data_IF_104404774153
#
_entry.id   IF_104404774153
#
_cell.length_a   1.000
_cell.length_b   1.000
_cell.length_c   1.000
_cell.angle_alpha   90.00
_cell.angle_beta   90.00
_cell.angle_gamma   90.00
#
_symmetry.space_group_name_H-M   'P 1'
#
loop_
_entity.id
_entity.type
_entity.pdbx_description
1 polymer ?
#
# COMPACT_ATOMS: atom_id res chain seq x y z
N UNK A 1 -49.87 18.57 41.68
CA UNK A 1 -48.39 18.43 41.64
C UNK A 1 -47.94 16.91 41.60
N UNK A 2 -47.71 16.34 40.54
CA UNK A 2 -46.97 15.18 40.63
C UNK A 2 -46.52 14.68 39.15
N UNK A 3 -45.07 15.09 39.53
CA UNK A 3 -43.89 15.17 38.41
C UNK A 3 -43.91 14.24 37.60
N UNK A 4 -43.46 14.77 36.29
CA UNK A 4 -43.01 14.36 34.90
C UNK A 4 -42.12 13.79 35.42
N UNK A 5 -41.86 12.57 35.11
CA UNK A 5 -40.54 11.85 34.77
C UNK A 5 -40.03 11.36 33.31
N UNK A 6 -39.64 12.14 32.46
CA UNK A 6 -39.56 12.17 30.90
C UNK A 6 -37.88 11.51 30.99
N UNK A 7 -38.03 10.07 31.04
CA UNK A 7 -36.77 9.46 30.79
C UNK A 7 -35.84 9.96 29.96
N UNK A 8 -35.34 10.98 29.45
CA UNK A 8 -34.38 11.41 28.15
C UNK A 8 -33.27 10.42 28.28
N UNK A 9 -33.53 9.20 27.16
CA UNK A 9 -32.11 8.44 26.71
C UNK A 9 -31.51 9.03 25.78
N UNK A 10 -30.58 10.08 26.63
CA UNK A 10 -29.41 10.38 26.14
C UNK A 10 -28.48 8.56 25.42
N UNK A 11 -28.94 8.57 24.14
CA UNK A 11 -28.03 8.13 23.44
C UNK A 11 -27.00 8.43 23.36
N UNK A 12 -25.75 8.45 23.98
CA UNK A 12 -24.57 8.37 24.09
C UNK A 12 -23.80 7.84 22.66
N UNK A 13 -24.57 8.38 21.57
CA UNK A 13 -23.37 8.65 20.34
C UNK A 13 -21.65 8.41 20.67
N UNK A 14 -21.31 7.55 21.55
CA UNK A 14 -20.25 7.02 21.58
C UNK A 14 -19.51 7.20 19.70
N UNK A 15 -19.18 8.05 19.54
CA UNK A 15 -17.61 8.57 18.62
C UNK A 15 -16.90 7.69 19.21
N UNK A 16 -16.93 6.47 18.64
CA UNK A 16 -15.85 5.72 18.48
C UNK A 16 -15.32 6.57 17.68
N UNK A 17 -13.90 7.39 18.34
CA UNK A 17 -12.64 8.06 17.97
C UNK A 17 -12.23 6.68 16.43
N UNK A 18 -12.88 7.32 15.16
CA UNK A 18 -12.33 6.54 14.23
C UNK A 18 -11.19 7.00 14.43
N UNK A 19 -9.98 6.02 14.39
CA UNK A 19 -8.81 5.97 14.04
C UNK A 19 -8.37 6.33 12.44
N UNK A 20 -9.02 7.93 11.84
CA UNK A 20 -8.57 7.74 10.44
C UNK A 20 -7.37 7.94 10.36
N UNK A 21 -6.75 7.19 9.27
CA UNK A 21 -5.47 7.73 9.18
C UNK A 21 -5.08 8.63 8.22
N UNK A 22 -4.73 9.51 8.14
CA UNK A 22 -4.10 11.10 7.22
C UNK A 22 -2.48 11.07 7.18
N UNK A 23 -2.61 11.35 6.02
CA UNK A 23 -0.87 12.25 5.48
C UNK A 23 -0.34 12.83 6.49
N UNK A 24 0.89 12.74 6.98
CA UNK A 24 2.04 13.16 7.48
C UNK A 24 2.00 12.87 9.02
N UNK A 25 0.19 12.91 9.57
CA UNK A 25 -0.18 12.95 10.95
C UNK A 25 -0.12 11.27 11.42
N UNK A 26 0.29 10.07 11.20
CA UNK A 26 0.21 9.04 11.30
C UNK A 26 1.50 8.26 10.51
N UNK A 27 2.07 7.43 10.70
CA UNK A 27 2.47 5.99 9.36
C UNK A 27 1.34 5.63 9.05
N UNK A 28 0.86 5.27 7.85
CA UNK A 28 0.08 4.75 7.16
C UNK A 28 -0.48 3.31 7.68
N UNK A 29 -1.23 3.09 8.16
CA UNK A 29 -1.31 1.39 8.71
C UNK A 29 -2.06 0.57 7.23
N UNK A 30 -1.52 -0.15 6.21
CA UNK A 30 -2.14 -1.04 5.54
C UNK A 30 -3.01 -1.76 5.74
N UNK A 31 -2.38 -2.51 7.16
CA UNK A 31 -3.48 -3.84 7.36
C UNK A 31 -4.96 -2.97 8.51
N UNK A 32 -4.97 -2.13 8.58
CA UNK A 32 -6.18 -0.92 9.52
C UNK A 32 -6.96 -0.27 8.43
N UNK A 33 -6.25 -0.61 6.56
CA UNK A 33 -7.40 0.49 6.09
C UNK A 33 -8.41 0.30 5.47
N UNK A 34 -8.97 1.23 6.11
CA UNK A 34 -10.85 1.38 5.45
C UNK A 34 -11.03 2.31 4.51
N UNK A 35 -11.70 2.26 3.44
CA UNK A 35 -12.06 3.15 2.34
C UNK A 35 -12.54 3.83 2.50
N UNK A 36 -13.68 3.66 3.11
CA UNK A 36 -14.92 4.47 3.87
C UNK A 36 -14.37 5.28 5.61
N UNK A 37 -13.47 5.09 6.09
CA UNK A 37 -12.84 6.30 7.20
C UNK A 37 -11.75 6.34 6.69
N UNK A 38 -11.17 6.29 5.94
CA UNK A 38 -9.74 6.92 5.67
C UNK A 38 -10.19 8.47 5.54
N UNK A 39 -9.30 9.32 5.68
CA UNK A 39 -9.69 10.77 5.88
C UNK A 39 -8.74 11.12 4.26
N UNK A 40 -9.54 10.95 3.16
CA UNK A 40 -9.33 10.93 1.82
C UNK A 40 -9.16 12.95 1.65
N UNK A 41 -9.69 13.20 2.05
CA UNK A 41 -9.72 14.36 2.44
C UNK A 41 -8.60 15.66 2.70
N UNK A 42 -8.21 15.13 4.35
CA UNK A 42 -7.39 15.40 5.47
C UNK A 42 -6.25 15.33 4.15
N UNK A 43 -5.92 13.99 3.91
CA UNK A 43 -4.73 13.44 3.06
C UNK A 43 -4.38 14.01 1.50
N UNK A 44 -5.35 14.68 0.83
CA UNK A 44 -4.98 15.98 -0.43
C UNK A 44 -4.77 17.01 0.17
N UNK A 45 -5.57 17.12 1.10
CA UNK A 45 -5.50 18.90 1.70
C UNK A 45 -3.75 18.85 2.17
N UNK A 46 -3.48 17.81 3.14
CA UNK A 46 -2.48 17.66 4.18
C UNK A 46 -1.17 17.55 2.58
N UNK A 47 -2.11 16.99 1.82
CA UNK A 47 -0.36 16.47 0.26
C UNK A 47 -0.46 17.83 -0.60
N UNK A 48 -1.32 18.95 -0.52
CA UNK A 48 -1.11 19.86 -1.37
C UNK A 48 -0.62 21.13 -0.20
N UNK A 49 0.38 20.79 0.70
CA UNK A 49 0.88 22.02 1.32
C UNK A 49 2.21 22.52 0.74
N UNK A 50 2.77 23.38 0.84
CA UNK A 50 3.60 24.16 0.46
C UNK A 50 5.11 23.29 0.99
N UNK A 51 5.18 23.03 2.03
CA UNK A 51 6.45 22.04 2.60
C UNK A 51 6.12 20.50 2.07
N UNK A 52 5.21 19.93 1.77
CA UNK A 52 5.12 18.66 1.39
C UNK A 52 5.49 18.58 -0.45
N UNK A 53 5.43 19.66 -1.22
CA UNK A 53 4.93 19.52 -2.64
C UNK A 53 7.02 20.30 -2.41
N UNK A 54 7.69 20.36 -1.65
CA UNK A 54 9.03 20.88 -1.80
C UNK A 54 10.09 19.70 -1.50
N UNK A 55 11.03 19.51 -2.29
CA UNK A 55 12.49 19.06 -1.98
C UNK A 55 13.23 19.80 -0.87
N UNK A 56 12.84 20.04 0.19
CA UNK A 56 13.74 20.07 1.27
C UNK A 56 14.34 19.01 2.25
N UNK A 57 16.10 19.09 3.05
CA UNK A 57 16.06 17.90 3.20
C UNK A 57 16.09 17.87 4.76
N UNK A 58 14.94 16.43 4.45
CA UNK A 58 14.66 15.24 5.92
C UNK A 58 13.20 15.51 5.47
N UNK A 59 12.72 16.03 4.61
CA UNK A 59 10.83 16.05 5.04
C UNK A 59 10.42 15.55 3.72
N UNK A 60 9.34 14.55 4.01
CA UNK A 60 8.51 14.04 3.11
C UNK A 60 8.29 15.02 1.78
N UNK A 61 8.72 14.64 0.16
CA UNK A 61 8.66 14.61 -0.62
C UNK A 61 7.09 14.01 -1.34
N UNK A 62 6.49 15.41 -1.78
CA UNK A 62 4.86 14.32 -2.61
C UNK A 62 5.04 15.25 -3.43
N UNK A 63 4.75 14.19 -4.73
CA UNK A 63 4.63 14.67 -6.13
C UNK A 63 2.98 14.36 -6.40
N UNK A 64 2.57 15.17 -6.60
CA UNK A 64 0.98 15.26 -7.19
C UNK A 64 0.75 15.06 -8.80
N UNK A 65 -0.52 14.56 -8.83
CA UNK A 65 -0.63 14.73 -10.38
C UNK A 65 -1.83 14.40 -10.87
N UNK A 66 -2.71 15.05 -11.56
CA UNK A 66 -4.19 15.03 -11.92
C UNK A 66 -4.29 13.86 -12.98
N UNK A 67 -5.28 13.44 -13.25
CA UNK A 67 -5.92 12.34 -14.32
C UNK A 67 -7.10 13.03 -14.90
N UNK A 68 -7.37 13.03 -16.38
CA UNK A 68 -8.32 13.45 -17.11
C UNK A 68 -9.65 12.83 -16.81
N UNK A 69 -9.75 11.68 -15.95
CA UNK A 69 -10.82 11.07 -15.36
C UNK A 69 -11.22 12.21 -13.81
N UNK A 70 -10.48 13.18 -13.37
CA UNK A 70 -10.94 13.64 -12.36
C UNK A 70 -10.44 12.94 -11.23
N UNK A 71 -9.10 11.71 -11.26
CA UNK A 71 -8.61 11.34 -10.10
C UNK A 71 -7.87 12.48 -9.81
N UNK A 72 -7.24 11.94 -8.83
CA UNK A 72 -5.72 12.44 -7.98
C UNK A 72 -4.62 11.43 -7.58
N UNK A 73 -3.71 11.57 -7.98
CA UNK A 73 -2.12 10.49 -7.30
C UNK A 73 -1.47 11.46 -6.89
N UNK A 74 -1.02 10.26 -5.76
CA UNK A 74 -0.31 11.51 -4.75
C UNK A 74 0.55 10.49 -4.72
N UNK A 75 2.49 11.03 -4.44
CA UNK A 75 3.21 10.06 -4.64
C UNK A 75 4.20 10.58 -3.67
N UNK A 76 4.39 9.73 -2.21
CA UNK A 76 5.32 10.19 -1.12
C UNK A 76 6.63 9.60 -1.26
N UNK A 77 7.67 9.97 -1.81
CA UNK A 77 9.09 9.87 -2.38
C UNK A 77 9.54 10.09 -1.17
N UNK A 78 10.94 9.39 -0.93
CA UNK A 78 11.81 9.56 0.27
C UNK A 78 13.27 9.20 -0.41
N UNK A 79 14.58 10.46 0.14
CA UNK A 79 15.56 10.30 -0.44
C UNK A 79 15.88 9.61 0.70
N UNK A 80 15.64 8.86 1.87
CA UNK A 80 16.61 8.02 3.02
C UNK A 80 15.56 7.46 3.60
N UNK A 81 16.66 6.16 3.67
CA UNK A 81 16.45 4.36 4.36
C UNK A 81 15.01 4.41 5.39
N UNK A 82 15.77 5.39 5.86
CA UNK A 82 15.40 5.21 8.10
C UNK A 82 13.64 6.05 8.01
N UNK A 83 13.20 6.72 6.80
CA UNK A 83 12.04 7.29 7.02
C UNK A 83 10.81 6.32 6.54
N UNK A 84 10.03 6.14 7.43
CA UNK A 84 8.90 5.26 7.51
C UNK A 84 7.42 6.05 6.95
N UNK A 85 6.92 5.70 5.96
CA UNK A 85 5.72 6.57 5.20
C UNK A 85 4.02 5.55 5.71
N UNK A 86 4.67 4.24 5.66
CA UNK A 86 3.76 3.07 5.68
C UNK A 86 4.02 1.76 6.44
N UNK A 87 2.88 1.18 6.94
CA UNK A 87 3.63 -0.21 7.27
C UNK A 87 2.62 -1.19 7.15
N UNK A 88 2.66 -2.31 7.20
CA UNK A 88 1.68 -3.24 7.41
C UNK A 88 2.56 -4.75 8.64
N UNK A 89 1.50 -4.64 9.61
CA UNK A 89 1.70 -5.31 10.74
C UNK A 89 3.80 -4.93 11.39
N UNK A 90 4.60 -5.32 11.36
CA UNK A 90 5.84 -5.48 11.31
C UNK A 90 6.89 -4.92 10.41
N UNK A 91 6.10 -4.89 9.30
CA UNK A 91 7.20 -4.10 7.95
C UNK A 91 7.01 -3.15 7.53
N UNK A 92 7.39 -2.04 7.66
CA UNK A 92 8.31 -0.91 7.29
C UNK A 92 8.09 -0.63 5.98
N UNK A 93 7.49 0.52 5.17
CA UNK A 93 7.80 1.04 3.87
C UNK A 93 8.34 2.28 3.67
N UNK A 94 9.04 2.77 2.88
CA UNK A 94 9.43 4.03 2.68
C UNK A 94 9.21 4.85 1.36
N UNK A 95 8.17 4.47 0.52
CA UNK A 95 7.08 4.95 -0.18
C UNK A 95 6.22 4.47 -0.08
N UNK A 96 5.09 5.30 -0.60
CA UNK A 96 3.80 5.33 -0.63
C UNK A 96 3.06 6.11 -1.51
N UNK A 97 2.56 5.24 -2.80
CA UNK A 97 1.68 5.88 -3.52
C UNK A 97 0.17 5.68 -3.54
N UNK A 98 -0.42 7.26 -3.46
CA UNK A 98 -2.04 6.95 -3.78
C UNK A 98 -3.09 7.31 -4.90
N UNK A 99 -3.96 6.61 -4.72
CA UNK A 99 -4.72 7.64 -5.78
C UNK A 99 -6.02 7.45 -4.99
N UNK A 100 -7.08 9.29 -5.09
CA UNK A 100 -7.88 9.42 -4.67
C UNK A 100 -8.65 9.75 -5.41
N UNK A 101 -10.06 10.20 -5.87
CA UNK A 101 -10.89 10.89 -6.75
C UNK A 101 -10.96 12.31 -6.06
N UNK A 102 -11.53 13.23 -6.82
CA UNK A 102 -11.30 14.47 -6.44
C UNK A 102 -12.48 14.62 -4.98
N UNK A 103 -13.24 13.87 -5.31
CA UNK A 103 -14.58 14.00 -3.94
C UNK A 103 -14.11 13.51 -2.70
N UNK A 104 -12.39 13.18 -2.90
CA UNK A 104 -12.09 11.88 -1.10
C UNK A 104 -12.31 10.76 -1.35
N UNK A 105 -12.44 9.62 -2.41
CA UNK A 105 -12.34 8.64 -2.27
C UNK A 105 -11.01 7.63 -2.46
N UNK A 106 -10.42 6.99 -1.53
CA UNK A 106 -9.24 6.68 -1.92
C UNK A 106 -9.48 5.02 -2.89
N UNK A 107 -8.84 4.72 -4.06
CA UNK A 107 -9.36 4.05 -5.36
C UNK A 107 -8.06 2.86 -5.05
N UNK A 108 -6.61 2.94 -5.33
CA UNK A 108 -5.68 2.44 -5.03
C UNK A 108 -4.85 2.93 -3.96
N UNK A 109 -4.00 2.13 -3.55
CA UNK A 109 -2.94 2.34 -2.30
C UNK A 109 -1.80 1.45 -2.77
N UNK A 110 -0.56 2.01 -2.70
CA UNK A 110 0.67 1.06 -2.71
C UNK A 110 1.59 1.49 -1.84
N UNK A 111 2.81 0.36 -1.20
CA UNK A 111 3.59 1.10 -0.66
C UNK A 111 4.96 -0.14 -1.04
N UNK A 112 5.97 0.75 -1.23
CA UNK A 112 7.16 0.16 -1.61
C UNK A 112 8.48 0.54 -0.86
N UNK A 113 9.30 -0.77 -0.56
CA UNK A 113 10.59 -0.95 0.11
C UNK A 113 11.47 -1.91 -0.63
N UNK A 114 12.91 -2.39 -0.03
CA UNK A 114 13.66 -3.70 -0.55
C UNK A 114 13.52 -4.25 0.81
N UNK A 115 12.74 -5.87 0.60
CA UNK A 115 12.92 -6.11 1.59
C UNK A 115 13.84 -7.07 1.87
N UNK A 116 14.87 -7.91 2.85
CA UNK A 116 15.33 -9.24 3.06
C UNK A 116 14.45 -10.02 3.10
N UNK A 117 14.72 -10.94 2.07
CA UNK A 117 13.45 -12.34 1.91
C UNK A 117 12.87 -13.26 2.97
N UNK A 118 13.89 -13.04 4.19
CA UNK A 118 13.67 -13.75 5.29
C UNK A 118 11.88 -12.48 6.06
N UNK A 119 12.15 -11.44 5.58
CA UNK A 119 11.29 -10.25 6.29
C UNK A 119 10.15 -10.65 4.97
N UNK A 120 10.53 -10.74 3.28
CA UNK A 120 9.57 -10.49 2.77
C UNK A 120 8.69 -11.70 2.78
N UNK A 121 9.23 -12.66 3.31
CA UNK A 121 8.50 -14.18 3.74
C UNK A 121 7.29 -13.55 5.11
N UNK A 122 7.39 -13.74 6.07
CA UNK A 122 6.82 -12.78 7.17
C UNK A 122 6.18 -11.91 6.72
N UNK A 123 6.71 -10.76 5.73
CA UNK A 123 4.85 -9.68 5.42
C UNK A 123 3.91 -10.66 4.48
N UNK A 124 4.49 -11.77 3.96
CA UNK A 124 3.62 -12.62 3.37
C UNK A 124 2.53 -13.63 4.16
N UNK A 125 3.33 -14.30 5.25
CA UNK A 125 2.75 -14.96 6.32
C UNK A 125 1.45 -14.27 6.80
N UNK A 126 1.94 -12.69 7.06
CA UNK A 126 1.43 -12.04 7.51
C UNK A 126 -0.04 -11.52 7.10
N UNK A 127 0.16 -11.29 5.78
CA UNK A 127 -1.40 -11.03 4.69
C UNK A 127 -1.63 -12.26 4.88
N UNK A 128 -1.57 -13.43 4.41
CA UNK A 128 -2.30 -14.71 4.68
C UNK A 128 -3.09 -15.13 5.43
N UNK A 129 -2.17 -14.93 6.95
CA UNK A 129 -2.98 -15.08 7.95
C UNK A 129 -4.06 -13.93 8.56
N UNK A 130 -4.15 -12.81 7.63
CA UNK A 130 -5.57 -12.41 7.59
C UNK A 130 -6.20 -12.33 6.52
N UNK A 131 -6.04 -12.78 5.43
CA UNK A 131 -6.88 -12.68 4.02
C UNK A 131 -7.16 -14.05 3.89
N UNK A 132 -6.08 -15.01 4.09
CA UNK A 132 -6.50 -16.69 3.84
C UNK A 132 -5.53 -16.65 2.69
N UNK A 133 -6.44 -17.46 1.66
CA UNK A 133 -5.61 -18.25 0.64
C UNK A 133 -5.36 -16.83 -0.74
N UNK A 134 -4.25 -17.07 -1.15
CA UNK A 134 -3.63 -16.32 -2.33
C UNK A 134 -3.82 -17.14 -3.18
N UNK A 135 -4.39 -16.24 -4.40
CA UNK A 135 -3.55 -16.72 -5.34
C UNK A 135 -2.27 -16.30 -6.12
N UNK A 136 -1.11 -17.65 -7.12
CA UNK A 136 0.03 -17.07 -6.81
C UNK A 136 -0.24 -16.89 -8.96
N UNK A 137 1.12 -15.82 -9.15
CA UNK A 137 0.87 -15.58 -10.41
C UNK A 137 2.62 -15.13 -10.77
N UNK A 138 3.39 -16.16 -11.60
CA UNK A 138 4.91 -15.94 -11.88
C UNK A 138 4.91 -15.20 -13.15
N UNK A 139 5.62 -14.72 -13.32
CA UNK A 139 6.12 -13.75 -14.89
C UNK A 139 7.61 -13.40 -14.59
N UNK A 140 8.31 -13.45 -15.92
CA UNK A 140 9.78 -12.69 -16.38
C UNK A 140 9.43 -11.56 -16.82
N UNK A 141 10.23 -10.89 -16.73
CA UNK A 141 10.47 -9.41 -17.48
C UNK A 141 11.37 -10.06 -18.80
N UNK A 142 10.98 -8.97 -20.21
CA UNK A 142 11.92 -9.63 -21.04
C UNK A 142 13.41 -9.49 -21.07
N UNK A 143 14.00 -8.50 -20.13
CA UNK A 143 15.17 -9.03 -19.31
C UNK A 143 15.41 -10.47 -18.48
N UNK A 144 15.71 -11.52 -19.16
CA UNK A 144 15.33 -12.64 -18.79
C UNK A 144 16.36 -13.48 -17.62
N UNK A 145 16.57 -12.33 -16.62
CA UNK A 145 17.35 -12.68 -15.26
C UNK A 145 15.82 -11.63 -14.15
N UNK A 146 15.38 -10.99 -14.60
CA UNK A 146 14.19 -10.68 -14.06
C UNK A 146 12.93 -11.26 -13.76
N UNK A 147 12.44 -11.73 -12.06
CA UNK A 147 11.83 -12.58 -11.65
C UNK A 147 10.29 -11.90 -11.03
N UNK A 148 9.68 -11.59 -11.36
CA UNK A 148 8.06 -11.27 -10.64
C UNK A 148 7.35 -12.42 -9.90
N UNK A 149 7.22 -11.91 -8.94
CA UNK A 149 5.72 -13.24 -8.23
C UNK A 149 5.37 -12.23 -7.74
N UNK A 150 4.05 -12.49 -8.08
CA UNK A 150 2.74 -11.74 -7.40
C UNK A 150 1.51 -12.61 -6.55
N UNK A 151 1.56 -12.30 -5.38
CA UNK A 151 0.44 -12.76 -4.49
C UNK A 151 -0.67 -12.42 -4.57
N UNK A 152 -1.91 -12.52 -5.00
CA UNK A 152 -3.25 -11.90 -5.22
C UNK A 152 -4.60 -12.04 -3.84
N UNK A 153 -4.29 -11.67 -3.19
CA UNK A 153 -5.83 -11.73 -2.26
C UNK A 153 -7.02 -10.98 -2.72
N UNK A 154 -7.95 -11.70 -3.36
CA UNK A 154 -9.45 -11.43 -3.66
C UNK A 154 -10.60 -11.46 -2.40
N UNK A 155 -10.38 -10.20 -1.59
CA UNK A 155 -11.61 -10.06 -0.38
C UNK A 155 -12.64 -9.32 -0.90
N UNK A 156 -13.42 -9.23 -0.14
CA UNK A 156 -14.91 -8.64 0.08
C UNK A 156 -15.09 -7.40 -0.63
N UNK A 157 -14.22 -6.24 0.19
CA UNK A 157 -14.16 -5.05 -0.23
C UNK A 157 -12.73 -4.17 -0.96
N UNK A 158 -11.61 -5.58 -1.58
CA UNK A 158 -10.67 -4.93 -1.33
C UNK A 158 -10.02 -6.36 -2.35
N UNK A 159 -8.89 -5.93 -3.56
CA UNK A 159 -7.87 -6.28 -3.80
C UNK A 159 -6.74 -6.33 -3.39
N UNK A 160 -5.82 -7.33 -2.66
CA UNK A 160 -4.35 -7.08 -2.35
C UNK A 160 -3.65 -7.58 -2.65
N UNK A 161 -2.03 -7.26 -3.25
CA UNK A 161 -1.48 -7.54 -4.27
C UNK A 161 -0.28 -7.69 -3.67
N UNK A 162 0.79 -8.66 -3.13
CA UNK A 162 1.80 -8.72 -3.01
C UNK A 162 2.78 -8.39 -4.14
N UNK A 163 3.58 -7.84 -4.91
CA UNK A 163 4.59 -7.87 -5.57
C UNK A 163 6.12 -8.02 -5.27
N UNK A 164 6.83 -8.84 -5.68
CA UNK A 164 7.81 -9.14 -5.37
C UNK A 164 8.55 -9.18 -6.75
N UNK A 165 10.19 -8.44 -7.01
CA UNK A 165 10.77 -7.90 -8.31
C UNK A 165 12.37 -8.39 -7.78
N UNK A 166 12.57 -9.82 -8.39
CA UNK A 166 13.94 -9.91 -7.93
C UNK A 166 14.54 -9.52 -9.55
N UNK A 167 15.91 -8.84 -9.13
CA UNK A 167 16.60 -8.22 -10.54
C UNK A 167 18.13 -8.64 -10.18
N UNK A 168 17.98 -10.28 -9.78
CA UNK A 168 19.70 -10.49 -9.60
C UNK A 168 20.48 -10.06 -10.92
N UNK A 169 21.60 -9.65 -11.14
CA UNK A 169 22.88 -9.77 -11.82
C UNK A 169 23.08 -10.52 -13.03
N UNK A 170 22.63 -12.26 -12.35
CA UNK A 170 22.73 -13.35 -13.44
C UNK A 170 21.58 -14.04 -13.15
N UNK A 171 21.62 -15.27 -14.27
CA UNK A 171 20.88 -16.16 -14.03
C UNK A 171 20.90 -17.12 -12.90
N UNK A 172 22.63 -17.11 -12.24
CA UNK A 172 23.01 -18.52 -11.28
C UNK A 172 21.81 -17.97 -9.93
N UNK A 173 22.02 -16.58 -9.81
CA UNK A 173 21.84 -15.79 -8.48
C UNK A 173 19.87 -15.97 -8.67
N UNK A 174 19.29 -16.14 -9.40
CA UNK A 174 18.03 -16.37 -9.86
C UNK A 174 17.62 -17.54 -9.37
N UNK A 175 18.49 -18.44 -9.94
CA UNK A 175 18.48 -19.95 -9.38
C UNK A 175 18.25 -20.26 -7.98
N UNK A 176 19.00 -19.37 -7.54
CA UNK A 176 19.20 -19.64 -5.98
C UNK A 176 18.03 -18.75 -5.20
N UNK A 177 17.71 -17.83 -5.51
CA UNK A 177 16.39 -17.05 -5.26
C UNK A 177 14.99 -17.87 -5.42
N UNK A 178 15.09 -18.41 -6.47
CA UNK A 178 13.64 -19.43 -6.80
C UNK A 178 13.65 -20.35 -5.64
N UNK A 179 14.75 -21.24 -5.54
CA UNK A 179 14.83 -22.21 -4.85
C UNK A 179 14.53 -21.98 -3.63
N UNK A 180 14.24 -20.22 -3.15
CA UNK A 180 13.76 -19.78 -1.86
C UNK A 180 12.71 -19.09 -1.79
N UNK A 181 12.07 -18.84 -2.40
CA UNK A 181 10.24 -18.43 -2.65
C UNK A 181 9.51 -19.27 -1.19
N UNK A 182 8.89 -18.04 -0.75
CA UNK A 182 7.96 -18.76 0.30
C UNK A 182 7.06 -20.04 0.83
N UNK A 183 7.04 -20.59 -0.29
CA UNK A 183 6.51 -21.81 -0.75
C UNK A 183 7.73 -22.85 -0.48
N UNK A 184 9.06 -22.71 0.21
CA UNK A 184 9.83 -24.13 0.79
C UNK A 184 11.20 -23.57 1.24
N UNK A 185 11.20 -23.11 2.34
CA UNK A 185 12.84 -23.48 3.79
C UNK A 185 13.25 -22.26 3.75
N UNK A 186 13.24 -21.39 4.40
CA UNK A 186 14.53 -20.50 5.33
C UNK A 186 15.66 -20.70 5.01
N UNK A 187 16.25 -20.23 3.76
CA UNK A 187 17.56 -20.17 3.88
C UNK A 187 18.07 -18.46 2.74
N UNK A 188 17.66 -17.64 2.71
CA UNK A 188 17.99 -16.85 1.90
C UNK A 188 18.99 -15.46 1.76
N UNK A 189 19.80 -15.70 0.58
CA UNK A 189 21.35 -15.15 0.51
C UNK A 189 20.34 -13.67 0.39
N UNK A 190 21.82 -12.71 0.27
CA UNK A 190 21.81 -11.29 0.58
C UNK A 190 21.09 -10.44 -0.18
N UNK A 191 19.72 -10.72 -1.35
CA UNK A 191 19.40 -10.17 -2.27
C UNK A 191 18.03 -9.66 -1.33
N UNK A 192 17.86 -8.26 -1.88
CA UNK A 192 16.89 -7.34 -1.14
C UNK A 192 16.11 -6.90 -2.50
N UNK A 193 14.74 -7.77 -2.82
CA UNK A 193 14.03 -7.78 -3.66
C UNK A 193 13.23 -6.36 -3.58
N UNK A 194 12.83 -5.37 -4.59
CA UNK A 194 11.87 -4.42 -4.40
C UNK A 194 10.24 -5.29 -4.60
N UNK A 195 10.23 -4.66 -2.92
CA UNK A 195 8.48 -4.94 -2.56
C UNK A 195 7.74 -4.28 -2.84
N UNK A 196 6.18 -4.41 -3.21
CA UNK A 196 5.37 -3.23 -3.27
C UNK A 196 4.12 -4.57 -2.89
N UNK A 197 3.50 -3.64 -2.26
CA UNK A 197 2.64 -3.94 -1.51
C UNK A 197 0.91 -3.09 -2.11
N UNK A 198 0.48 -3.50 -2.76
CA UNK A 198 -0.99 -2.75 -3.16
C UNK A 198 -2.09 -3.02 -2.37
N UNK A 199 -3.32 -2.23 -2.46
CA UNK A 199 -4.32 -2.19 -1.51
C UNK A 199 -5.38 -1.45 -2.40
N UNK A 200 -6.29 -2.14 -3.19
CA UNK A 200 -7.13 -1.65 -4.08
C UNK A 200 -8.68 -1.70 -3.65
N UNK A 201 -9.77 -0.52 -3.94
CA UNK A 201 -10.78 -0.95 -3.40
C UNK A 201 -11.09 -1.63 -4.77
N UNK A 202 -12.02 -2.26 -4.53
CA UNK A 202 -13.24 -3.19 -5.41
C UNK A 202 -13.73 -2.51 -6.08
N UNK A 203 -14.84 -1.69 -5.30
CA UNK A 203 -15.56 -1.03 -6.17
C UNK A 203 -15.09 -0.34 -7.49
N UNK A 204 -13.17 0.23 -7.45
CA UNK A 204 -12.57 1.36 -8.34
C UNK A 204 -11.48 0.03 -9.07
N UNK A 205 -11.84 -1.06 -9.37
CA UNK A 205 -11.19 -2.25 -9.32
C UNK A 205 -11.06 -1.91 -11.37
N UNK A 206 -11.98 -1.75 -12.10
CA UNK A 206 -12.19 -1.67 -13.15
C UNK A 206 -11.83 -0.42 -13.50
N UNK A 207 -11.37 0.51 -12.53
CA UNK A 207 -10.47 1.92 -13.27
C UNK A 207 -9.70 1.80 -13.33
N UNK A 208 -9.36 2.03 -12.18
CA UNK A 208 -8.25 1.40 -11.77
C UNK A 208 -7.26 0.45 -12.52
N UNK A 209 -7.75 -0.75 -13.30
CA UNK A 209 -7.08 -1.44 -14.65
C UNK A 209 -7.27 -0.79 -16.00
N UNK A 210 -7.83 0.33 -16.16
CA UNK A 210 -7.61 1.15 -17.20
C UNK A 210 -6.66 2.14 -16.87
N UNK A 211 -6.20 2.47 -15.67
CA UNK A 211 -4.68 3.66 -15.99
C UNK A 211 -3.73 3.33 -16.69
N UNK A 212 -3.46 4.15 -17.15
CA UNK A 212 -1.95 3.88 -18.46
C UNK A 212 -0.82 4.84 -18.34
N UNK A 213 -0.83 4.82 -16.57
CA UNK A 213 0.26 5.60 -15.87
C UNK A 213 1.41 5.06 -15.94
N UNK A 214 2.35 5.03 -17.00
CA UNK A 214 3.72 4.31 -17.21
C UNK A 214 4.87 5.18 -16.39
N UNK A 215 4.44 5.76 -15.39
CA UNK A 215 5.86 6.95 -14.27
C UNK A 215 5.90 5.88 -13.24
N UNK A 216 5.02 4.87 -12.82
CA UNK A 216 4.91 4.00 -11.47
C UNK A 216 4.25 3.27 -11.56
N UNK A 217 4.41 2.27 -10.34
CA UNK A 217 4.23 0.86 -10.62
C UNK A 217 2.60 0.58 -10.71
N UNK A 218 1.76 1.40 -10.92
CA UNK A 218 0.41 0.72 -11.34
C UNK A 218 0.02 -0.26 -12.30
N UNK A 219 0.59 -0.16 -13.73
CA UNK A 219 1.03 -0.51 -14.71
C UNK A 219 1.06 -2.71 -14.20
N UNK A 220 2.01 -2.47 -12.83
CA UNK A 220 2.47 -4.10 -12.60
C UNK A 220 1.00 -4.32 -11.05
N UNK A 221 0.19 -3.29 -11.66
CA UNK A 221 -1.22 -3.71 -10.75
C UNK A 221 -1.83 -4.47 -11.52
N UNK A 222 -1.44 -4.33 -12.81
CA UNK A 222 -2.86 -4.96 -13.97
C UNK A 222 -2.00 -6.77 -13.94
#
# INVERSE_FOLDING_TARGET
MKYLAVYFYMIFFCSCLTNNQEYQKNIIDLKKLDFNTFNTEDFYRNSNKDENLKISNNNQYVEISDFDNGWVEFQIKKSSNNNIVAKFDSINFSTLNAIASKDGKLKIINAETYLKPERLNKLYLNIKGVYGKETKTDSSDYNKYVHIYTYTWDVKDRIIKLISIFDPRSSENLEKINAKIPDQDSKIVNERPKTILFVCNKESLKDVLKLNNTDNNWAKFK
#
